data_IF_688324848057
#
_entry.id   IF_688324848057
#
_cell.length_a   1.000
_cell.length_b   1.000
_cell.length_c   1.000
_cell.angle_alpha   90.00
_cell.angle_beta   90.00
_cell.angle_gamma   90.00
#
_symmetry.space_group_name_H-M   'P 1'
#
loop_
_entity.id
_entity.type
_entity.pdbx_description
1 polymer ?
#
# COMPACT_ATOMS: atom_id res chain seq x y z
N UNK A 1 19.63 -20.62 -12.22
CA UNK A 1 19.17 -19.74 -10.92
C UNK A 1 19.90 -18.54 -11.56
N UNK A 2 18.83 -17.74 -11.77
CA UNK A 2 19.07 -16.39 -12.22
C UNK A 2 19.40 -15.46 -11.23
N UNK A 3 19.98 -14.07 -11.54
CA UNK A 3 20.80 -13.63 -10.74
C UNK A 3 20.45 -11.85 -11.01
N UNK A 4 19.76 -11.36 -10.08
CA UNK A 4 19.27 -9.92 -10.64
C UNK A 4 20.26 -8.78 -10.44
N UNK A 5 20.54 -7.92 -10.75
CA UNK A 5 21.72 -7.20 -10.68
C UNK A 5 21.31 -6.02 -11.17
N UNK A 6 20.35 -5.40 -11.44
CA UNK A 6 19.65 -4.52 -11.43
C UNK A 6 18.76 -3.72 -10.73
N UNK A 7 19.08 -3.39 -9.61
CA UNK A 7 18.60 -3.04 -8.28
C UNK A 7 18.07 -1.36 -8.65
N UNK A 8 18.92 -0.48 -9.16
CA UNK A 8 18.75 0.65 -9.70
C UNK A 8 17.73 1.24 -10.54
N UNK A 9 17.34 0.12 -11.55
CA UNK A 9 16.18 0.24 -12.31
C UNK A 9 14.63 0.14 -11.75
N UNK A 10 15.05 -1.31 -10.99
CA UNK A 10 13.74 -1.26 -10.04
C UNK A 10 14.02 -2.40 -8.80
N UNK A 11 13.14 -2.59 -8.04
CA UNK A 11 13.94 -3.60 -7.07
C UNK A 11 12.32 -4.25 -6.74
N UNK A 12 12.29 -6.05 -6.62
CA UNK A 12 10.97 -6.89 -6.06
C UNK A 12 10.60 -6.17 -5.04
N UNK A 13 9.17 -5.99 -4.63
CA UNK A 13 8.57 -5.52 -3.82
C UNK A 13 9.39 -6.14 -2.38
N UNK A 14 8.98 -5.93 -1.20
CA UNK A 14 9.15 -7.11 0.23
C UNK A 14 7.69 -8.13 -0.05
N UNK A 15 7.81 -9.10 0.13
CA UNK A 15 6.57 -9.24 0.84
C UNK A 15 5.29 -9.08 1.41
N UNK A 16 5.88 -8.67 2.77
CA UNK A 16 5.04 -7.28 3.55
C UNK A 16 4.61 -6.05 2.64
N UNK A 17 5.09 -6.13 1.56
CA UNK A 17 4.41 -4.95 1.34
C UNK A 17 3.23 -4.92 0.09
N UNK A 18 3.77 -6.27 -0.55
CA UNK A 18 2.47 -7.22 -1.49
C UNK A 18 1.65 -7.41 -0.59
N UNK A 19 1.37 -8.03 0.31
CA UNK A 19 0.42 -8.17 1.25
C UNK A 19 0.09 -7.16 1.68
N UNK A 20 0.07 -5.85 2.66
CA UNK A 20 -0.62 -4.66 2.67
C UNK A 20 -1.32 -4.25 1.45
N UNK A 21 -0.69 -4.62 0.07
CA UNK A 21 -1.09 -3.61 -0.94
C UNK A 21 -2.53 -4.67 -1.72
N UNK A 22 -1.94 -6.25 -1.09
CA UNK A 22 -3.29 -6.94 -1.41
C UNK A 22 -4.33 -6.54 -1.15
N UNK A 23 -4.29 -6.54 0.35
CA UNK A 23 -5.49 -6.23 1.42
C UNK A 23 -5.93 -5.05 1.38
N UNK A 24 -5.27 -3.94 0.89
CA UNK A 24 -5.84 -2.43 -0.13
C UNK A 24 -6.85 -2.71 -0.99
N UNK A 25 -6.21 -3.60 -1.70
CA UNK A 25 -6.88 -3.84 -3.02
C UNK A 25 -8.17 -4.79 -3.23
N UNK A 26 -8.09 -5.84 -1.62
CA UNK A 26 -9.57 -6.30 -1.83
C UNK A 26 -10.33 -5.81 -0.58
N UNK A 27 -9.71 -5.59 0.57
CA UNK A 27 -10.87 -5.31 1.43
C UNK A 27 -10.88 -3.57 2.04
N UNK A 28 -10.18 -3.09 1.58
CA UNK A 28 -10.05 -1.34 1.90
C UNK A 28 -9.91 -0.67 0.81
N UNK A 29 -10.82 -1.13 -0.52
CA UNK A 29 -10.61 -0.72 -1.46
C UNK A 29 -11.58 0.43 -2.08
N UNK A 30 -12.25 0.99 -1.36
CA UNK A 30 -13.23 2.07 -1.10
C UNK A 30 -12.66 3.80 -1.96
N UNK A 31 -13.00 4.53 -2.08
CA UNK A 31 -12.23 5.79 -2.68
C UNK A 31 -12.32 6.62 -1.67
N UNK A 32 -10.90 6.78 -0.38
CA UNK A 32 -10.45 7.45 0.69
C UNK A 32 -11.29 9.04 1.17
N UNK A 33 -12.21 9.69 -0.27
CA UNK A 33 -12.69 10.70 0.05
C UNK A 33 -14.03 10.89 -0.15
N UNK A 34 -14.46 9.56 0.01
CA UNK A 34 -16.06 8.91 0.01
C UNK A 34 -16.41 9.30 1.59
N UNK A 35 -17.44 9.82 2.24
CA UNK A 35 -17.99 9.73 3.88
C UNK A 35 -18.65 8.47 4.23
N UNK A 36 -18.70 7.52 3.05
CA UNK A 36 -19.67 6.40 3.41
C UNK A 36 -18.41 5.28 4.06
N UNK A 37 -18.87 4.49 4.79
CA UNK A 37 -17.73 3.46 5.52
C UNK A 37 -16.75 3.16 4.40
N UNK A 38 -16.72 2.31 3.35
CA UNK A 38 -15.94 2.02 2.63
C UNK A 38 -14.68 2.85 2.35
N UNK A 39 -15.06 4.52 2.00
CA UNK A 39 -14.23 5.27 1.88
C UNK A 39 -13.21 5.88 3.45
N UNK A 40 -13.90 5.85 4.54
CA UNK A 40 -13.53 5.99 5.65
C UNK A 40 -12.55 4.71 6.19
N UNK A 41 -12.78 3.62 5.58
CA UNK A 41 -11.75 2.43 5.52
C UNK A 41 -10.41 3.16 4.91
N UNK A 42 -10.47 3.17 4.20
CA UNK A 42 -9.55 3.98 3.11
C UNK A 42 -8.50 4.36 3.56
N UNK A 43 -9.59 5.73 3.40
CA UNK A 43 -8.94 7.16 4.39
C UNK A 43 -7.99 6.90 5.48
N UNK A 44 -8.19 5.89 6.38
CA UNK A 44 -7.27 5.36 7.92
C UNK A 44 -6.59 4.52 7.28
N UNK A 45 -6.42 3.91 6.16
CA UNK A 45 -5.16 3.52 5.71
C UNK A 45 -3.88 4.06 5.07
N UNK A 46 -4.60 5.29 4.42
CA UNK A 46 -4.58 6.31 3.69
C UNK A 46 -3.03 7.24 4.59
N UNK A 47 -4.14 7.75 5.31
CA UNK A 47 -3.61 8.42 6.43
C UNK A 47 -2.74 7.90 7.50
N UNK A 48 -2.43 6.80 8.23
CA UNK A 48 -1.29 5.87 8.44
C UNK A 48 -0.12 5.62 7.73
N UNK A 49 -0.41 5.52 6.46
CA UNK A 49 0.87 5.74 5.68
C UNK A 49 1.93 7.15 5.49
N UNK A 50 0.96 8.27 5.23
CA UNK A 50 1.56 8.94 5.63
C UNK A 50 1.83 9.80 7.05
N UNK A 51 1.42 9.26 8.11
CA UNK A 51 1.82 9.52 9.32
C UNK A 51 3.54 8.37 9.67
N UNK A 52 3.06 7.34 8.88
CA UNK A 52 4.70 6.57 9.21
C UNK A 52 5.75 7.11 8.43
N UNK A 53 5.81 8.17 7.62
CA UNK A 53 6.32 8.97 6.32
C UNK A 53 6.65 10.50 6.93
N UNK A 54 5.67 10.90 7.73
CA UNK A 54 6.60 12.16 8.78
C UNK A 54 7.36 11.73 9.92
N UNK A 55 8.85 12.56 9.36
CA UNK A 55 9.63 12.59 10.78
C UNK A 55 9.22 13.00 12.02
#
# INVERSE_FOLDING_TARGET
MSLYLDNNATTPPHSEVIDVMRRCLSEDWGNPSSAHRAGIAARRQLELARSALSN
#
